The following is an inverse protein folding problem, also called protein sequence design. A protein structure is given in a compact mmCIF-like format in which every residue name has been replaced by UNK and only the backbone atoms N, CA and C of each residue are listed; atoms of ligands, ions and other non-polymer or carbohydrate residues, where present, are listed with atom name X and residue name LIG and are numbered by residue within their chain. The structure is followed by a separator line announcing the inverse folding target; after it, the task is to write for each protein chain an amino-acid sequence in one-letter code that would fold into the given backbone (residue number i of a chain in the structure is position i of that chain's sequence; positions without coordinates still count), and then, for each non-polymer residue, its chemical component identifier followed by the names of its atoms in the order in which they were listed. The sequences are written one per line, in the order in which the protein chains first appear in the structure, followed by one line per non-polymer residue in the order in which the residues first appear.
data_IF_691126418446
#
_entry.id   IF_691126418446
#
_cell.length_a   1.000
_cell.length_b   1.000
_cell.length_c   1.000
_cell.angle_alpha   90.00
_cell.angle_beta   90.00
_cell.angle_gamma   90.00
#
_symmetry.space_group_name_H-M   'P 1'
#
loop_
_entity.id
_entity.type
_entity.pdbx_description
1 polymer ?
#
# COMPACT_ATOMS: atom_id res chain seq x y z
N UNK A 1 -10.16 -11.99 13.86
CA UNK A 1 -9.40 -11.32 13.90
C UNK A 1 -9.18 -10.92 11.82
N UNK A 2 -8.77 -10.18 11.40
CA UNK A 2 -8.31 -10.60 10.25
C UNK A 2 -6.48 -10.18 9.83
N UNK A 3 -6.77 -10.83 9.12
CA UNK A 3 -5.05 -11.27 9.28
C UNK A 3 -4.62 -10.64 7.77
N UNK A 4 -4.85 -8.75 8.39
CA UNK A 4 -3.86 -8.04 8.03
C UNK A 4 -2.34 -7.54 7.56
N UNK A 5 -1.71 -8.28 8.04
CA UNK A 5 -0.36 -8.90 7.90
C UNK A 5 -0.30 -10.04 6.62
N UNK A 6 -0.80 -10.77 6.79
CA UNK A 6 -0.84 -11.86 5.38
C UNK A 6 -1.75 -11.74 4.17
N UNK A 7 -2.85 -10.62 4.18
CA UNK A 7 -3.03 -10.01 3.16
C UNK A 7 -2.56 -9.14 2.38
N UNK A 8 -1.52 -8.25 3.34
CA UNK A 8 -0.57 -7.13 3.01
C UNK A 8 0.58 -8.05 2.11
N UNK A 9 0.86 -9.57 2.75
CA UNK A 9 1.99 -10.21 1.90
C UNK A 9 1.78 -10.59 1.00
N UNK A 10 0.22 -11.37 0.63
CA UNK A 10 0.07 -11.77 -0.53
C UNK A 10 -0.20 -10.91 -1.63
N UNK A 11 -0.92 -9.62 -1.03
CA UNK A 11 -1.28 -8.33 -2.11
C UNK A 11 0.55 -8.11 -2.70
N UNK A 12 1.43 -8.36 -2.68
CA UNK A 12 2.78 -7.74 -3.27
C UNK A 12 2.91 -6.42 -2.74
N UNK A 13 1.89 -5.97 -1.36
CA UNK A 13 2.81 -4.40 -1.39
C UNK A 13 3.24 -4.59 -0.27
N UNK A 14 3.51 -5.24 0.43
CA UNK A 14 5.12 -5.29 1.79
C UNK A 14 6.60 -5.53 0.73
N UNK A 15 6.47 -5.88 -0.52
CA UNK A 15 7.46 -6.05 -0.99
C UNK A 15 8.03 -4.83 -1.52
N UNK A 16 6.55 -3.71 -2.47
CA UNK A 16 6.72 -2.38 -2.78
C UNK A 16 6.85 -1.34 -1.60
N UNK A 17 7.06 -1.54 -0.71
CA UNK A 17 7.11 -0.81 0.75
C UNK A 17 8.54 -0.47 1.50
N UNK A 18 8.63 0.38 2.12
CA UNK A 18 10.12 0.71 2.80
C UNK A 18 11.49 0.87 2.14
N UNK A 19 12.21 0.31 2.66
CA UNK A 19 13.77 0.49 2.28
C UNK A 19 14.04 0.17 1.18
N UNK A 20 15.30 0.56 0.02
CA UNK A 20 15.09 -0.21 -1.19
C UNK A 20 15.95 -1.28 -0.96
N UNK A 21 16.59 -1.87 -0.22
CA UNK A 21 17.50 -3.17 -0.16
C UNK A 21 17.22 -3.74 1.24
N UNK A 22 16.00 -3.73 1.73
CA UNK A 22 15.82 -3.67 3.09
C UNK A 22 14.47 -5.20 2.86
N UNK A 23 14.47 -6.24 3.78
CA UNK A 23 13.24 -7.00 3.92
C UNK A 23 11.79 -6.29 3.27
N UNK A 24 10.67 -7.08 2.81
CA UNK A 24 9.88 -6.40 2.45
C UNK A 24 9.54 -6.02 3.96
N UNK A 25 8.60 -4.63 3.82
CA UNK A 25 7.99 -3.62 5.20
C UNK A 25 6.72 -4.07 5.57
N UNK A 26 6.30 -4.97 6.69
CA UNK A 26 5.03 -5.80 7.31
C UNK A 26 4.39 -4.54 8.02
N UNK A 27 5.03 -3.48 8.54
CA UNK A 27 5.16 -2.80 9.48
C UNK A 27 3.58 -1.59 9.20
N UNK A 28 3.32 -1.76 7.81
CA UNK A 28 2.38 -0.66 7.27
C UNK A 28 1.08 -1.78 6.57
N UNK A 29 1.11 -2.38 7.16
CA UNK A 29 -0.27 -3.79 6.68
C UNK A 29 -2.04 -2.91 7.17
N UNK A 30 -1.70 -2.09 8.31
CA UNK A 30 -2.83 -1.45 8.45
C UNK A 30 -3.42 -0.71 7.03
N UNK A 31 -2.24 0.39 6.48
CA UNK A 31 -2.79 0.75 5.37
C UNK A 31 -3.33 -0.15 4.32
N UNK A 32 -3.46 -1.12 3.89
CA UNK A 32 -4.40 -1.97 3.59
C UNK A 32 -5.51 -2.12 3.68
N UNK A 33 -5.92 -2.13 5.04
CA UNK A 33 -7.34 -2.49 5.39
C UNK A 33 -8.02 -0.74 5.31
N UNK A 34 -7.11 -0.03 5.64
CA UNK A 34 -7.95 1.55 4.98
C UNK A 34 -8.11 1.74 4.26
N UNK A 35 -7.17 1.31 3.10
CA UNK A 35 -7.51 0.99 1.39
C UNK A 35 -8.77 0.67 1.16
N UNK A 36 -9.43 -0.79 1.75
CA UNK A 36 -10.07 -1.52 1.61
C UNK A 36 -11.59 -0.77 1.95
N UNK A 37 -11.80 -0.08 3.13
CA UNK A 37 -12.67 0.62 3.49
C UNK A 37 -12.87 2.17 2.82
N UNK A 38 -11.63 2.51 2.31
CA UNK A 38 -12.22 3.34 1.13
C UNK A 38 -12.65 3.20 -0.18
N UNK A 39 -12.00 1.86 -0.49
CA UNK A 39 -12.32 1.25 -1.92
C UNK A 39 -13.99 0.62 -1.72
N UNK A 40 -14.66 -0.33 -0.69
CA UNK A 40 -15.39 -0.21 -0.33
C UNK A 40 -16.61 1.34 -0.73
N UNK A 41 -16.09 2.32 0.02
CA UNK A 41 -16.67 3.60 -0.48
C UNK A 41 -16.96 3.91 -1.02
N UNK A 42 -16.02 3.96 -2.36
CA UNK A 42 -15.67 4.16 -3.74
C UNK A 42 -17.25 3.33 -4.30
N UNK A 43 -16.71 2.17 -4.05
CA UNK A 43 -17.63 0.88 -5.23
C UNK A 43 -18.91 1.26 -4.69
N UNK A 44 -19.65 0.96 -3.34
CA UNK A 44 -20.40 1.58 -3.81
C UNK A 44 -21.27 3.12 -4.14
N UNK A 45 -20.44 4.09 -4.25
CA UNK A 45 -20.65 4.79 -4.49
C UNK A 45 -20.93 5.14 -5.98
N UNK A 46 -20.18 4.02 -6.88
CA UNK A 46 -20.58 4.42 -8.59
C UNK A 46 -20.79 2.75 -8.88
N UNK A 47 -21.43 1.79 -7.98
CA UNK A 47 -22.09 0.89 -8.02
C UNK A 47 -20.81 -0.79 -8.71
N UNK A 48 -19.45 -0.40 -8.52
CA UNK A 48 -18.72 -1.10 -9.02
C UNK A 48 -17.85 -1.70 -7.84
N UNK A 49 -17.18 -2.81 -8.22
CA UNK A 49 -16.58 -3.53 -6.85
C UNK A 49 -15.31 -2.90 -7.36
N UNK A 50 -14.65 -2.31 -6.27
CA UNK A 50 -13.45 -1.93 -6.42
C UNK A 50 -12.25 -2.23 -5.23
N UNK A 51 -10.99 -3.43 -5.56
CA UNK A 51 -10.17 -4.27 -5.15
C UNK A 51 -9.00 -3.42 -4.80
N UNK A 52 -9.20 -2.93 -3.25
CA UNK A 52 -8.03 -2.27 -2.91
C UNK A 52 -5.92 -2.88 -3.36
N UNK A 53 -6.21 -3.72 -2.87
CA UNK A 53 -4.92 -4.60 -3.29
C UNK A 53 -4.16 -4.75 -4.21
N UNK A 54 -5.56 -4.62 -5.51
CA UNK A 54 -5.05 -5.13 -7.04
C UNK A 54 -4.87 -3.86 -7.86
N UNK A 55 -5.73 -2.97 -7.17
CA UNK A 55 -5.65 -1.67 -7.65
C UNK A 55 -4.11 -0.99 -7.49
N UNK A 56 -3.75 -1.03 -6.32
CA UNK A 56 -2.28 -0.19 -5.63
C UNK A 56 -1.09 -1.35 -6.43
N UNK A 57 -1.10 -2.65 -6.38
CA UNK A 57 -0.08 -3.01 -6.57
C UNK A 57 -0.12 -2.96 -7.97
N UNK A 58 -0.93 -2.75 -9.04
CA UNK A 58 -1.33 -3.13 -10.63
C UNK A 58 -0.87 -1.74 -10.93
N UNK A 59 -1.54 -0.69 -9.99
CA UNK A 59 -1.05 1.13 -10.45
C UNK A 59 0.64 1.19 -10.45
N UNK A 60 1.19 0.50 -9.43
CA UNK A 60 2.52 0.42 -8.95
C UNK A 60 3.42 -0.23 -10.14
N UNK A 61 3.30 -1.14 -10.77
CA UNK A 61 3.67 -2.12 -11.89
C UNK A 61 3.32 -1.56 -13.32
N UNK A 62 2.46 -0.48 -13.44
CA UNK A 62 1.82 0.32 -14.54
C UNK A 62 2.63 1.07 -14.81
N UNK A 63 2.79 2.01 -13.67
CA UNK A 63 3.32 3.07 -13.23
C UNK A 63 5.08 3.21 -13.20
N UNK A 64 5.52 1.77 -12.81
CA UNK A 64 7.26 1.51 -12.42
C UNK A 64 7.55 1.77 -10.62
N UNK A 65 6.37 2.19 -10.30
CA UNK A 65 6.58 2.74 -8.94
C UNK A 65 7.35 1.59 -8.24
N UNK A 66 8.70 1.98 -7.35
CA UNK A 66 9.29 0.94 -6.30
C UNK A 66 9.62 1.67 -5.12
N UNK A 67 9.65 0.87 -4.21
CA UNK A 67 9.93 1.67 -2.41
C UNK A 67 11.43 1.98 -3.27
N UNK A 68 11.38 3.51 -1.75
CA UNK A 68 12.58 4.53 -2.41
C UNK A 68 13.11 4.62 -0.48
N UNK A 69 12.10 3.96 0.18
CA UNK A 69 12.58 4.31 1.81
C UNK A 69 11.79 5.18 1.91
N UNK A 70 12.37 6.67 2.27
CA UNK A 70 11.97 7.91 2.99
C UNK A 70 11.33 9.09 1.40
N UNK A 71 11.31 8.25 0.43
CA UNK A 71 11.09 8.85 -0.79
C UNK A 71 9.83 8.11 -1.18
N UNK A 72 9.04 8.95 -1.37
CA UNK A 72 7.62 8.63 -1.67
C UNK A 72 7.66 7.72 -3.13
N UNK A 73 6.36 7.08 -3.54
CA UNK A 73 6.49 6.19 -4.29
C UNK A 73 7.08 6.77 -6.09
N UNK A 74 6.49 8.14 -5.93
CA UNK A 74 6.31 8.94 -7.28
C UNK A 74 7.81 9.75 -7.29
N UNK A 75 8.80 9.59 -5.80
CA UNK A 75 10.15 10.28 -6.16
C UNK A 75 9.79 12.06 -5.69
N UNK A 76 8.51 12.47 -5.52
CA UNK A 76 8.63 13.84 -5.93
C UNK A 76 8.31 14.39 -4.08
N UNK A 77 8.30 13.79 -3.08
CA UNK A 77 7.94 14.04 -1.81
C UNK A 77 8.92 13.56 -0.68
N UNK A 78 9.12 13.73 -0.16
CA UNK A 78 10.75 12.70 1.45
C UNK A 78 9.33 13.06 2.61
N UNK A 79 9.44 11.57 3.13
CA UNK A 79 8.60 11.36 4.54
C UNK A 79 9.65 12.02 5.86
N UNK A 80 9.38 12.12 6.45
CA UNK A 80 9.99 13.21 7.87
C UNK A 80 9.24 12.30 8.88
N UNK A 81 10.25 12.23 10.01
CA UNK A 81 9.72 10.95 10.88
C UNK A 81 8.60 11.82 11.88
N UNK A 82 7.67 11.28 12.37
CA UNK A 82 6.34 11.61 13.14
C UNK A 82 6.97 10.52 14.34
N UNK A 83 5.75 11.47 15.38
CA UNK A 83 5.87 10.96 16.66
C UNK A 83 5.13 9.50 16.84
N UNK A 84 4.55 9.37 15.35
CA UNK A 84 3.28 7.46 15.62
C UNK A 84 3.89 6.86 14.46
N UNK A 85 5.27 7.81 13.66
CA UNK A 85 5.88 7.13 12.52
C UNK A 85 5.31 6.80 11.09
#
# INVERSE_FOLDING_TARGET
MNDTAGAWGRSGLAWLTGAPDGPPDFSRSGVLARAEAVAASIGERLGVRVEAAITLSGRAALAGLRRRGRISAGGATRLLPTRDG
#
